data_IF_701693108480
#
_entry.id   IF_701693108480
#
_cell.length_a   1.000
_cell.length_b   1.000
_cell.length_c   1.000
_cell.angle_alpha   90.00
_cell.angle_beta   90.00
_cell.angle_gamma   90.00
#
_symmetry.space_group_name_H-M   'P 1'
#
loop_
_entity.id
_entity.type
_entity.pdbx_description
1 polymer ?
#
# COMPACT_ATOMS: atom_id res chain seq x y z
N UNK A 1 13.15 13.97 -25.17
CA UNK A 1 12.53 14.19 -24.48
C UNK A 1 12.31 13.49 -22.72
N UNK A 2 12.07 14.32 -22.00
CA UNK A 2 12.54 13.28 -20.34
C UNK A 2 11.20 12.64 -20.03
N UNK A 3 11.69 11.17 -19.67
CA UNK A 3 10.81 10.05 -19.45
C UNK A 3 9.72 10.40 -18.80
N UNK A 4 9.48 11.77 -17.68
CA UNK A 4 8.27 11.95 -16.74
C UNK A 4 7.66 13.49 -17.73
N UNK A 5 6.68 12.76 -17.85
CA UNK A 5 5.40 14.14 -18.43
C UNK A 5 4.73 14.47 -17.25
N UNK A 6 4.55 15.72 -17.43
CA UNK A 6 3.33 16.76 -16.69
C UNK A 6 2.37 16.33 -16.82
N UNK A 7 1.81 15.76 -18.16
CA UNK A 7 0.20 15.68 -19.08
C UNK A 7 -0.25 14.19 -18.89
N UNK A 8 -1.10 13.82 -18.92
CA UNK A 8 -1.17 11.96 -19.53
C UNK A 8 -1.34 11.81 -20.95
N UNK A 9 -0.62 11.32 -21.42
CA UNK A 9 -0.84 10.40 -22.56
C UNK A 9 -0.65 8.85 -22.55
N UNK A 10 -1.13 8.13 -22.93
CA UNK A 10 -1.30 7.05 -23.47
C UNK A 10 -0.06 6.17 -23.46
N UNK A 11 0.95 7.27 -24.60
CA UNK A 11 2.55 6.59 -24.56
C UNK A 11 2.99 6.84 -23.45
N UNK A 12 2.66 7.94 -22.43
CA UNK A 12 3.76 8.22 -21.59
C UNK A 12 4.23 6.72 -20.94
N UNK A 13 5.52 6.54 -20.23
CA UNK A 13 6.10 5.57 -19.29
C UNK A 13 5.48 6.28 -17.86
N UNK A 14 5.66 7.19 -17.20
CA UNK A 14 5.62 8.10 -16.18
C UNK A 14 4.72 9.41 -16.52
N UNK A 15 4.06 9.94 -15.98
CA UNK A 15 2.92 10.32 -15.72
C UNK A 15 2.74 11.00 -14.46
N UNK A 16 2.86 12.54 -13.75
CA UNK A 16 3.40 13.22 -12.69
C UNK A 16 2.74 14.57 -12.59
N UNK A 17 1.38 14.47 -12.28
CA UNK A 17 0.70 15.53 -12.12
C UNK A 17 0.86 16.52 -10.54
N UNK A 18 1.12 17.86 -10.99
CA UNK A 18 1.26 18.77 -9.86
C UNK A 18 -0.43 19.68 -10.05
N UNK A 19 -1.38 19.10 -9.08
CA UNK A 19 -2.32 19.40 -9.32
C UNK A 19 -3.84 18.64 -8.26
N UNK A 20 -4.67 18.57 -8.81
CA UNK A 20 -6.03 17.92 -8.02
C UNK A 20 -6.47 16.35 -8.73
N UNK A 21 -6.00 15.55 -8.30
CA UNK A 21 -6.67 14.08 -9.02
C UNK A 21 -7.43 13.82 -10.02
N UNK A 22 -8.75 15.04 -9.65
CA UNK A 22 -9.68 15.07 -10.38
C UNK A 22 -9.70 15.81 -11.37
N UNK A 23 -8.21 16.15 -11.87
CA UNK A 23 -8.22 16.89 -13.03
C UNK A 23 -7.21 15.62 -13.44
N UNK A 24 -6.53 15.11 -13.58
CA UNK A 24 -5.84 14.25 -13.93
C UNK A 24 -6.33 13.06 -14.64
N UNK A 25 -7.42 12.64 -13.29
CA UNK A 25 -8.30 11.36 -13.64
C UNK A 25 -9.25 11.96 -14.73
N UNK A 26 -9.88 12.77 -15.14
CA UNK A 26 -10.28 13.71 -16.10
C UNK A 26 -9.95 13.38 -17.49
N UNK A 27 -8.28 13.24 -17.24
CA UNK A 27 -7.52 13.31 -18.57
C UNK A 27 -7.05 11.95 -18.99
N UNK A 28 -7.71 10.60 -18.37
CA UNK A 28 -7.05 9.40 -18.56
C UNK A 28 -8.90 8.92 -19.10
N UNK A 29 -8.36 8.39 -20.07
CA UNK A 29 -9.59 7.31 -20.62
C UNK A 29 -10.65 6.53 -19.83
N UNK A 30 -11.64 6.18 -20.22
CA UNK A 30 -12.20 5.18 -19.49
C UNK A 30 -11.55 3.73 -19.65
N UNK A 31 -11.78 3.03 -18.52
CA UNK A 31 -11.07 1.44 -18.89
C UNK A 31 -9.62 1.11 -19.44
N UNK A 32 -8.92 2.04 -18.75
CA UNK A 32 -7.90 2.41 -19.41
C UNK A 32 -6.33 2.01 -18.22
N UNK A 33 -7.17 1.87 -17.11
CA UNK A 33 -6.19 1.59 -16.01
C UNK A 33 -6.29 0.53 -15.25
N UNK A 34 -4.88 -0.53 -14.98
CA UNK A 34 -4.65 -1.69 -14.81
C UNK A 34 -5.06 -2.03 -13.42
N UNK A 35 -4.28 -0.89 -12.73
CA UNK A 35 -4.23 -1.03 -11.30
C UNK A 35 -4.27 0.08 -10.51
N UNK A 36 -5.10 0.55 -9.66
CA UNK A 36 -5.09 1.70 -8.81
C UNK A 36 -4.38 1.41 -7.30
N UNK A 37 -3.35 1.95 -6.66
CA UNK A 37 -2.49 1.71 -5.54
C UNK A 37 -2.55 3.08 -5.13
N UNK A 38 -3.20 3.46 -3.61
CA UNK A 38 -3.01 5.18 -2.88
C UNK A 38 -3.19 4.85 -1.61
N UNK A 39 -2.78 5.44 -0.58
CA UNK A 39 -2.75 6.07 0.57
C UNK A 39 -3.53 7.56 0.66
N UNK A 40 -4.84 7.81 0.78
CA UNK A 40 -6.15 9.03 0.62
C UNK A 40 -5.01 9.88 1.79
N UNK A 41 -5.20 11.02 1.94
CA UNK A 41 -5.58 11.53 3.00
C UNK A 41 -6.61 10.91 4.17
N UNK A 42 -6.13 11.17 5.13
CA UNK A 42 -6.96 10.64 6.24
C UNK A 42 -7.91 11.44 6.86
N UNK A 43 -7.51 12.71 6.73
CA UNK A 43 -8.41 13.59 7.50
C UNK A 43 -8.15 13.53 8.88
N UNK A 44 -7.08 13.46 9.66
CA UNK A 44 -6.95 13.29 11.23
C UNK A 44 -6.06 13.93 11.72
N UNK A 45 -5.77 15.02 10.96
CA UNK A 45 -4.99 16.39 11.62
C UNK A 45 -3.12 16.43 11.09
N UNK A 46 -3.28 15.96 9.96
CA UNK A 46 -1.82 15.65 10.12
C UNK A 46 -1.28 17.39 9.24
N UNK A 47 -0.23 17.07 9.64
CA UNK A 47 0.67 18.71 8.66
C UNK A 47 0.22 18.66 7.40
N UNK A 48 -0.36 18.28 6.33
CA UNK A 48 -0.90 18.77 4.85
C UNK A 48 -2.21 18.86 4.81
N UNK A 49 -3.49 18.01 5.91
CA UNK A 49 -4.33 18.09 5.81
C UNK A 49 -4.72 19.50 6.61
N UNK A 50 -6.35 20.18 5.82
CA UNK A 50 -6.50 21.12 6.40
C UNK A 50 -7.04 21.03 7.87
N UNK A 51 -6.89 22.10 8.91
CA UNK A 51 -7.16 21.78 10.53
C UNK A 51 -8.85 21.55 10.61
N UNK A 52 -9.58 21.61 9.55
CA UNK A 52 -10.78 21.21 9.68
C UNK A 52 -11.61 19.95 9.51
N UNK A 53 -10.42 19.86 8.42
CA UNK A 53 -10.69 18.12 8.20
C UNK A 53 -11.43 17.06 8.61
N UNK A 54 -12.67 16.59 8.93
CA UNK A 54 -12.90 15.56 10.02
C UNK A 54 -13.17 14.07 8.68
N UNK A 55 -14.26 13.42 9.87
CA UNK A 55 -14.73 12.04 9.27
C UNK A 55 -15.66 12.19 7.84
N UNK A 56 -16.78 13.63 8.63
CA UNK A 56 -17.57 13.60 7.00
C UNK A 56 -17.16 14.01 6.14
N UNK A 57 -15.66 14.90 6.37
CA UNK A 57 -14.63 15.18 4.97
C UNK A 57 -13.99 14.23 4.35
N UNK A 58 -13.77 13.18 4.78
CA UNK A 58 -13.02 11.81 4.61
C UNK A 58 -13.96 11.19 3.61
N UNK A 59 -15.00 10.86 4.22
CA UNK A 59 -16.67 10.63 3.29
C UNK A 59 -16.41 11.22 2.53
N UNK A 60 -16.84 12.25 1.92
CA UNK A 60 -16.91 13.30 1.18
C UNK A 60 -15.98 13.51 0.00
N UNK A 61 -14.78 13.04 0.29
CA UNK A 61 -13.69 13.12 -0.38
C UNK A 61 -14.05 11.54 -1.49
N UNK A 62 -14.22 10.30 -0.45
CA UNK A 62 -13.93 9.23 -0.77
C UNK A 62 -15.06 9.28 -2.45
N UNK A 63 -16.50 10.01 -1.50
CA UNK A 63 -17.61 9.70 -2.72
C UNK A 63 -17.69 10.46 -3.74
N UNK A 64 -17.10 11.96 -4.00
CA UNK A 64 -16.53 12.54 -4.84
C UNK A 64 -15.29 11.79 -6.23
N UNK A 65 -14.79 11.69 -5.64
CA UNK A 65 -13.63 10.31 -6.79
C UNK A 65 -14.08 9.04 -6.68
N UNK A 66 -14.83 8.48 -6.63
CA UNK A 66 -15.28 7.28 -7.03
C UNK A 66 -16.06 6.70 -8.19
N UNK A 67 -16.76 7.81 -8.80
CA UNK A 67 -17.28 7.82 -10.11
C UNK A 67 -16.13 7.46 -11.42
N UNK A 68 -14.80 8.63 -11.10
CA UNK A 68 -14.03 8.94 -11.84
C UNK A 68 -12.58 7.66 -11.85
N UNK A 69 -12.73 7.24 -10.49
CA UNK A 69 -11.38 5.78 -10.28
C UNK A 69 -12.44 4.58 -11.24
N UNK A 70 -13.74 4.32 -10.45
CA UNK A 70 -14.38 3.44 -11.67
C UNK A 70 -14.39 3.89 -12.81
N UNK A 71 -14.58 4.48 -13.50
CA UNK A 71 -14.82 4.78 -14.91
C UNK A 71 -13.44 4.41 -15.36
N UNK A 72 -12.02 5.12 -14.73
CA UNK A 72 -11.04 4.64 -15.65
C UNK A 72 -10.28 3.62 -15.32
N UNK A 73 -10.87 2.73 -14.24
CA UNK A 73 -10.27 1.47 -14.11
C UNK A 73 -11.03 0.65 -15.21
N UNK A 74 -10.15 -0.53 -15.56
CA UNK A 74 -10.46 -1.35 -16.87
C UNK A 74 -11.09 -2.31 -15.76
N UNK A 75 -12.27 -3.67 -16.87
CA UNK A 75 -12.91 -4.52 -16.22
C UNK A 75 -12.07 -5.21 -16.14
N UNK A 76 -11.91 -6.47 -14.34
CA UNK A 76 -11.03 -7.38 -14.41
C UNK A 76 -9.53 -6.40 -13.82
N UNK A 77 -9.84 -4.87 -13.73
CA UNK A 77 -8.57 -4.62 -13.00
C UNK A 77 -9.22 -4.22 -11.54
N UNK A 78 -7.65 -3.85 -10.56
CA UNK A 78 -7.74 -3.67 -8.93
C UNK A 78 -7.41 -2.36 -8.48
N UNK A 79 -8.25 -2.49 -7.73
CA UNK A 79 -8.55 -0.98 -6.44
C UNK A 79 -7.48 -1.84 -5.38
N UNK A 80 -6.14 -1.41 -4.82
CA UNK A 80 -5.78 -1.33 -3.44
C UNK A 80 -5.68 -0.10 -3.00
N UNK A 81 -6.67 -0.04 -1.95
CA UNK A 81 -7.12 1.31 -0.93
C UNK A 81 -6.30 1.33 0.44
N UNK A 82 -4.86 1.55 0.61
CA UNK A 82 -4.34 1.48 2.17
C UNK A 82 -4.79 2.84 2.74
N UNK A 83 -5.38 2.42 4.04
CA UNK A 83 -5.75 3.56 4.98
C UNK A 83 -5.45 2.69 6.65
N UNK A 84 -5.64 3.50 7.63
CA UNK A 84 -5.18 3.13 9.13
C UNK A 84 -6.84 3.17 9.44
N UNK A 85 -6.65 3.88 10.95
CA UNK A 85 -7.82 3.64 11.53
C UNK A 85 -7.20 5.56 12.16
N UNK A 86 -8.67 6.40 12.35
CA UNK A 86 -8.74 7.02 13.27
C UNK A 86 -9.21 7.39 14.65
N UNK A 87 -8.64 8.30 15.80
CA UNK A 87 -9.04 7.79 16.61
C UNK A 87 -9.34 9.31 17.51
N UNK A 88 -10.74 9.44 17.81
CA UNK A 88 -11.61 10.86 18.24
C UNK A 88 -12.73 9.94 19.43
N UNK A 89 -11.83 11.17 20.73
CA UNK A 89 -12.94 10.87 21.79
C UNK A 89 -12.98 9.41 22.72
N UNK A 90 -11.60 9.05 22.01
CA UNK A 90 -11.12 6.88 23.13
C UNK A 90 -11.49 6.46 22.32
N UNK A 91 -12.52 6.83 20.85
CA UNK A 91 -12.89 5.70 19.90
C UNK A 91 -12.60 5.84 19.11
N UNK A 92 -11.94 4.27 18.43
CA UNK A 92 -11.61 4.01 17.08
C UNK A 92 -12.58 4.02 16.14
N UNK A 93 -12.37 4.66 15.51
CA UNK A 93 -13.05 4.78 13.91
C UNK A 93 -12.34 4.09 12.84
N UNK A 94 -12.43 3.07 12.31
CA UNK A 94 -11.76 2.11 11.23
C UNK A 94 -12.29 2.77 9.76
N UNK A 95 -11.33 3.31 9.34
CA UNK A 95 -11.60 4.34 8.04
C UNK A 95 -11.61 2.91 6.83
N UNK A 96 -10.69 1.76 6.95
CA UNK A 96 -11.07 0.73 6.04
C UNK A 96 -12.95 0.36 6.03
N UNK A 97 -13.44 0.74 6.89
CA UNK A 97 -15.09 -0.07 6.86
C UNK A 97 -15.81 1.34 6.01
N UNK A 98 -15.15 2.34 6.33
CA UNK A 98 -16.27 3.52 5.75
C UNK A 98 -15.75 3.19 4.00
N UNK A 99 -14.53 2.99 4.10
CA UNK A 99 -14.50 2.58 2.40
C UNK A 99 -14.80 1.92 1.67
N UNK A 100 -14.92 0.75 2.31
CA UNK A 100 -15.53 -0.54 2.17
C UNK A 100 -17.18 -0.13 1.77
N UNK A 101 -17.76 0.61 2.63
CA UNK A 101 -19.46 0.68 2.64
C UNK A 101 -19.41 1.64 1.19
N UNK A 102 -18.77 2.82 1.02
CA UNK A 102 -18.55 4.02 0.20
C UNK A 102 -18.79 2.83 -1.18
N UNK A 103 -17.64 2.04 -1.27
CA UNK A 103 -17.45 1.76 -2.95
C UNK A 103 -18.20 0.52 -3.32
N UNK A 104 -18.49 -0.64 -2.12
CA UNK A 104 -19.61 -1.69 -2.46
C UNK A 104 -20.66 -0.73 -2.81
N UNK A 105 -21.28 0.04 -2.05
CA UNK A 105 -22.58 0.66 -2.40
C UNK A 105 -22.61 1.45 -3.44
N UNK A 106 -21.73 2.06 -3.81
CA UNK A 106 -22.10 3.21 -4.99
C UNK A 106 -21.73 1.93 -6.13
N UNK A 107 -21.32 1.03 -6.29
CA UNK A 107 -20.83 -0.07 -7.39
C UNK A 107 -22.15 -1.37 -7.47
N UNK A 108 -22.84 -1.01 -6.29
CA UNK A 108 -23.52 -2.16 -6.46
C UNK A 108 -24.67 -2.32 -7.81
N UNK A 109 -25.51 -1.45 -8.08
CA UNK A 109 -26.08 -1.81 -9.08
C UNK A 109 -25.22 -1.52 -10.82
N UNK A 110 -23.72 -1.20 -10.86
CA UNK A 110 -22.98 -1.46 -11.76
C UNK A 110 -23.15 -2.93 -12.46
N UNK A 111 -23.01 -3.30 -13.55
CA UNK A 111 -22.45 -4.57 -14.42
C UNK A 111 -21.32 -4.72 -13.51
N UNK A 112 -20.09 -4.40 -13.31
CA UNK A 112 -19.26 -4.59 -13.10
C UNK A 112 -18.98 -4.28 -11.57
N UNK A 113 -19.62 -4.79 -10.57
CA UNK A 113 -19.36 -4.02 -9.24
C UNK A 113 -18.26 -4.69 -8.71
N UNK A 114 -17.60 -3.41 -7.60
CA UNK A 114 -16.38 -3.67 -6.83
C UNK A 114 -16.63 -4.88 -6.20
N UNK A 115 -16.04 -6.03 -6.05
CA UNK A 115 -15.88 -6.91 -5.42
C UNK A 115 -14.53 -6.87 -4.53
N UNK A 116 -14.86 -7.02 -3.17
CA UNK A 116 -13.59 -6.94 -2.53
C UNK A 116 -13.43 -8.49 -2.19
N UNK A 117 -11.72 -8.60 -2.33
CA UNK A 117 -11.19 -9.70 -2.82
C UNK A 117 -10.27 -10.26 -1.27
N UNK A 118 -9.36 -9.06 -1.11
CA UNK A 118 -8.80 -9.11 0.60
C UNK A 118 -8.88 -7.65 1.56
N UNK A 119 -9.12 -7.88 2.62
CA UNK A 119 -8.70 -7.12 3.75
C UNK A 119 -7.17 -7.59 4.15
N UNK A 120 -6.10 -6.93 3.36
CA UNK A 120 -4.85 -7.39 3.81
C UNK A 120 -4.58 -6.56 5.05
N UNK A 121 -3.67 -7.20 5.87
CA UNK A 121 -3.09 -6.34 7.38
C UNK A 121 -1.55 -6.16 7.06
N UNK A 122 -1.03 -4.87 6.95
CA UNK A 122 -0.11 -4.52 7.09
C UNK A 122 0.55 -3.93 8.10
N UNK A 123 1.14 -5.16 8.97
CA UNK A 123 1.38 -4.96 10.76
C UNK A 123 3.20 -4.13 10.30
N UNK A 124 3.70 -3.43 11.07
CA UNK A 124 4.66 -2.76 11.47
C UNK A 124 5.41 -2.82 12.80
N UNK A 125 6.35 -2.97 12.95
CA UNK A 125 7.12 -2.99 14.69
C UNK A 125 6.90 -2.08 15.12
N UNK A 126 6.61 -0.82 14.85
CA UNK A 126 6.91 0.57 15.68
C UNK A 126 5.45 1.34 15.40
N UNK A 127 5.19 2.34 16.48
CA UNK A 127 4.10 2.83 16.63
C UNK A 127 4.29 3.71 17.97
N UNK A 128 3.03 4.94 18.25
CA UNK A 128 3.04 5.40 19.58
C UNK A 128 1.94 4.36 20.58
N UNK A 129 2.68 4.18 21.44
CA UNK A 129 2.21 3.47 22.42
C UNK A 129 1.00 4.31 23.36
N UNK A 130 -0.11 3.48 23.06
CA UNK A 130 -1.15 3.98 24.31
C UNK A 130 -1.18 3.45 25.78
N UNK A 131 -1.61 3.61 26.72
CA UNK A 131 -1.67 3.45 27.96
C UNK A 131 -2.58 3.26 28.12
N UNK A 132 -4.32 3.38 27.57
CA UNK A 132 -5.38 3.09 27.85
C UNK A 132 -6.53 1.92 27.17
N UNK A 133 -5.22 1.43 25.74
CA UNK A 133 -5.40 0.19 24.57
C UNK A 133 -4.80 -0.01 24.57
N UNK A 134 -4.76 -1.25 23.55
CA UNK A 134 -3.44 -1.89 22.67
C UNK A 134 -3.13 -0.86 21.56
N UNK A 135 -1.45 -0.94 21.80
CA UNK A 135 -0.88 0.02 20.74
C UNK A 135 -1.32 -0.74 19.33
N UNK A 136 -1.88 0.31 18.62
CA UNK A 136 -1.65 -0.13 16.49
C UNK A 136 -0.62 -0.02 16.55
N UNK A 137 -0.43 -1.56 15.27
CA UNK A 137 0.33 -2.01 14.71
C UNK A 137 0.05 -2.44 13.17
N UNK A 138 -0.81 -2.00 13.20
CA UNK A 138 -1.05 -2.26 10.96
C UNK A 138 -1.98 -1.01 10.94
N UNK A 139 -1.79 -1.39 9.47
CA UNK A 139 -3.00 -0.41 8.66
C UNK A 139 -3.60 -1.43 7.77
N UNK A 140 -4.57 -1.06 6.85
CA UNK A 140 -5.76 -1.99 6.57
C UNK A 140 -5.52 -1.47 4.46
N UNK A 141 -5.33 -2.77 4.08
CA UNK A 141 -5.53 -2.48 2.14
C UNK A 141 -6.47 -3.69 1.94
N UNK A 142 -7.07 -2.41 1.18
CA UNK A 142 -8.51 -3.19 0.56
C UNK A 142 -8.48 -3.76 -1.22
N UNK A 143 -8.18 -4.39 -1.22
CA UNK A 143 -7.91 -5.04 -2.45
C UNK A 143 -9.39 -5.33 -3.08
N UNK A 144 -9.79 -4.41 -3.95
CA UNK A 144 -10.97 -4.80 -4.62
C UNK A 144 -10.59 -5.05 -6.37
N UNK A 145 -11.71 -5.77 -7.07
CA UNK A 145 -11.55 -6.10 -8.21
C UNK A 145 -13.05 -5.69 -8.90
N UNK A 146 -12.99 -5.05 -10.07
CA UNK A 146 -14.04 -4.33 -10.89
C UNK A 146 -14.76 -5.65 -11.77
N UNK A 147 -15.65 -6.19 -11.10
CA UNK A 147 -15.95 -7.62 -11.25
C UNK A 147 -15.18 -9.01 -11.17
N UNK A 148 -15.72 -9.90 -11.72
CA UNK A 148 -15.39 -11.41 -11.09
C UNK A 148 -13.72 -12.14 -11.38
N UNK A 149 -13.56 -11.35 -12.60
CA UNK A 149 -12.32 -11.96 -13.11
C UNK A 149 -11.21 -11.06 -13.49
N UNK A 150 -10.24 -11.69 -12.44
CA UNK A 150 -8.71 -10.44 -12.58
C UNK A 150 -7.78 -11.27 -12.59
N UNK A 151 -6.30 -10.58 -12.39
CA UNK A 151 -4.88 -11.04 -12.35
C UNK A 151 -4.68 -10.73 -11.33
N UNK A 152 -4.23 -12.61 -10.99
CA UNK A 152 -3.45 -12.34 -9.61
C UNK A 152 -2.48 -13.78 -9.96
N UNK A 153 -1.06 -13.04 -10.31
CA UNK A 153 0.31 -13.75 -10.35
C UNK A 153 0.69 -13.97 -9.13
N UNK A 154 0.19 -15.61 -8.33
CA UNK A 154 0.75 -16.31 -7.59
C UNK A 154 2.23 -15.76 -7.51
N UNK A 155 2.84 -16.66 -8.48
CA UNK A 155 4.23 -17.10 -8.46
C UNK A 155 5.31 -16.11 -8.51
N UNK A 156 4.84 -14.63 -8.94
CA UNK A 156 5.88 -13.36 -8.74
C UNK A 156 5.90 -12.78 -7.61
N UNK A 157 4.70 -13.77 -6.33
CA UNK A 157 4.88 -12.93 -4.97
C UNK A 157 5.40 -14.18 -3.88
N UNK A 158 5.61 -15.48 -4.25
CA UNK A 158 5.70 -16.34 -3.34
C UNK A 158 6.79 -16.43 -2.45
N UNK A 159 7.02 -16.60 -0.95
CA UNK A 159 7.40 -16.20 -0.23
C UNK A 159 8.31 -17.69 0.22
N UNK A 160 9.15 -17.79 0.65
CA UNK A 160 10.10 -18.51 1.41
C UNK A 160 9.16 -19.54 2.01
N UNK A 161 9.40 -21.45 2.40
CA UNK A 161 8.39 -21.89 2.94
C UNK A 161 9.17 -22.04 4.49
N UNK A 162 8.12 -22.21 5.64
CA UNK A 162 8.77 -22.52 6.69
C UNK A 162 9.63 -23.44 6.94
N UNK A 163 8.79 -24.66 6.20
CA UNK A 163 8.86 -26.03 5.95
C UNK A 163 8.96 -26.88 4.84
N UNK A 164 10.05 -26.56 4.04
CA UNK A 164 10.14 -26.69 2.31
C UNK A 164 9.68 -28.49 2.55
N UNK A 165 10.49 -29.09 3.61
CA UNK A 165 10.81 -30.74 3.30
C UNK A 165 9.50 -31.20 3.81
N UNK A 166 8.44 -30.43 4.15
CA UNK A 166 7.12 -31.05 4.66
C UNK A 166 6.28 -32.13 3.58
N UNK A 167 6.45 -32.93 4.32
CA UNK A 167 5.16 -34.24 3.49
C UNK A 167 3.72 -34.44 3.67
N UNK A 168 2.55 -34.67 2.81
CA UNK A 168 1.28 -34.87 3.35
C UNK A 168 1.52 -35.98 4.01
N UNK A 169 0.51 -35.77 4.94
CA UNK A 169 0.12 -36.78 5.92
C UNK A 169 -0.71 -37.68 5.25
N UNK A 170 -1.81 -37.25 4.61
CA UNK A 170 -3.20 -37.82 4.15
C UNK A 170 -3.51 -37.53 3.01
N UNK A 171 -3.98 -38.85 2.19
CA UNK A 171 -5.12 -38.60 0.61
C UNK A 171 -3.93 -39.33 -0.12
N UNK A 172 -4.11 -38.63 -1.22
CA UNK A 172 -3.78 -39.65 -2.60
C UNK A 172 -2.14 -38.89 -2.62
N UNK A 173 -1.91 -37.96 -2.19
CA UNK A 173 -0.58 -37.36 -2.31
C UNK A 173 0.39 -37.90 -0.69
N UNK A 174 -0.29 -38.76 0.05
CA UNK A 174 0.42 -39.34 0.98
C UNK A 174 1.77 -39.45 1.03
N UNK A 175 2.94 -39.15 1.53
CA UNK A 175 4.43 -39.07 1.49
C UNK A 175 5.11 -38.23 0.52
N UNK A 176 4.37 -37.44 -0.73
CA UNK A 176 4.63 -36.45 -1.04
C UNK A 176 5.32 -35.58 -0.28
N UNK A 177 6.00 -34.16 -1.00
CA UNK A 177 6.35 -33.28 -1.11
C UNK A 177 4.82 -32.12 -0.99
N UNK A 178 4.65 -31.60 0.14
CA UNK A 178 3.23 -30.91 -0.02
C UNK A 178 3.46 -29.48 -0.24
N UNK A 179 4.58 -28.97 -0.35
CA UNK A 179 4.55 -27.49 -0.78
C UNK A 179 5.01 -27.38 -2.44
N UNK A 180 5.25 -25.98 -2.70
CA UNK A 180 5.35 -25.52 -4.19
C UNK A 180 6.86 -25.09 -3.80
N UNK A 181 7.64 -25.62 -4.89
CA UNK A 181 9.07 -25.84 -4.86
C UNK A 181 9.33 -23.98 -5.10
N UNK A 182 8.52 -23.29 -5.83
CA UNK A 182 8.55 -21.91 -6.01
C UNK A 182 8.11 -20.87 -4.54
N UNK A 183 7.97 -21.57 -3.44
CA UNK A 183 7.48 -21.19 -2.27
C UNK A 183 5.87 -21.25 -1.72
N UNK A 184 5.60 -20.76 -0.78
CA UNK A 184 4.02 -20.50 -0.24
C UNK A 184 3.59 -19.16 -0.70
N UNK A 185 2.13 -19.05 -0.45
CA UNK A 185 1.80 -17.35 -1.37
C UNK A 185 1.81 -16.78 0.77
N UNK A 186 2.35 -15.54 0.43
CA UNK A 186 2.59 -14.94 1.38
C UNK A 186 1.31 -14.59 2.08
N UNK A 187 0.57 -15.33 1.71
CA UNK A 187 -1.02 -14.90 2.94
C UNK A 187 -1.60 -13.51 2.89
N UNK A 188 -2.78 -13.09 3.94
CA UNK A 188 -2.99 -11.53 3.54
C UNK A 188 -2.63 -10.76 5.34
N UNK A 189 -1.33 -11.28 5.70
CA UNK A 189 -0.99 -10.62 6.89
C UNK A 189 0.65 -10.40 6.48
N UNK A 190 0.61 -9.06 6.38
CA UNK A 190 2.36 -8.60 5.75
C UNK A 190 3.32 -7.68 6.53
N UNK A 191 4.00 -8.43 7.40
CA UNK A 191 5.06 -8.04 8.06
C UNK A 191 5.88 -7.26 7.45
N UNK A 192 5.78 -5.74 6.86
CA UNK A 192 6.87 -5.00 6.19
C UNK A 192 7.09 -3.80 7.07
N UNK A 193 8.69 -3.29 6.96
CA UNK A 193 8.66 -2.36 8.06
C UNK A 193 8.37 -0.72 7.79
N UNK A 194 7.59 0.08 8.48
CA UNK A 194 7.34 1.03 7.78
C UNK A 194 8.23 2.25 7.87
N UNK A 195 8.41 3.44 6.90
CA UNK A 195 9.50 4.16 6.33
C UNK A 195 9.62 5.34 7.92
N UNK A 196 10.19 4.79 8.53
CA UNK A 196 11.18 5.91 9.08
C UNK A 196 12.35 6.76 9.20
N UNK A 197 12.79 7.42 10.78
CA UNK A 197 14.03 8.11 10.52
C UNK A 197 15.17 7.47 9.85
N UNK A 198 15.84 6.49 10.17
CA UNK A 198 16.30 5.58 8.89
C UNK A 198 16.39 4.68 8.33
N UNK A 199 15.23 4.67 7.82
CA UNK A 199 15.03 3.74 6.78
C UNK A 199 15.40 4.21 5.50
N UNK A 200 16.20 3.77 4.76
CA UNK A 200 16.92 4.12 3.11
C UNK A 200 16.18 4.64 2.11
N UNK A 201 14.66 4.52 2.29
CA UNK A 201 13.82 5.42 0.89
C UNK A 201 13.03 6.45 1.95
N UNK A 202 13.45 7.16 3.17
CA UNK A 202 12.99 8.15 3.95
C UNK A 202 13.25 9.19 3.33
N UNK A 203 11.80 9.95 2.96
CA UNK A 203 11.97 10.98 2.36
C UNK A 203 11.58 11.96 3.56
N UNK A 204 11.23 13.68 2.88
CA UNK A 204 10.63 14.49 3.96
C UNK A 204 8.86 14.34 3.70
N UNK A 205 8.52 13.51 3.14
CA UNK A 205 7.40 13.14 2.95
C UNK A 205 6.80 12.10 4.76
N UNK A 206 5.45 13.12 5.43
CA UNK A 206 5.60 12.71 6.80
C UNK A 206 4.62 10.99 6.89
N UNK A 207 4.19 10.46 6.07
CA UNK A 207 2.84 9.24 5.79
C UNK A 207 4.15 8.79 4.76
N UNK A 208 4.92 8.26 4.52
CA UNK A 208 5.19 7.10 2.98
C UNK A 208 5.41 6.22 3.66
N UNK A 209 4.61 4.91 3.00
CA UNK A 209 4.65 4.05 2.88
C UNK A 209 5.95 3.60 1.84
N UNK A 210 6.54 2.02 1.95
CA UNK A 210 7.86 1.34 1.59
C UNK A 210 7.51 0.83 0.47
N UNK A 211 7.96 1.00 -0.49
CA UNK A 211 7.85 0.51 -2.11
C UNK A 211 7.61 -0.69 -1.77
N UNK A 212 8.24 -1.32 -0.98
CA UNK A 212 7.74 -3.25 -0.84
C UNK A 212 6.34 -3.68 -1.25
N UNK A 213 5.75 -2.34 -0.23
CA UNK A 213 3.90 -2.84 -0.64
C UNK A 213 3.47 -2.64 -2.12
N UNK A 214 3.60 -1.32 -2.70
CA UNK A 214 3.25 -1.46 -4.05
C UNK A 214 4.28 -2.30 -5.08
N UNK A 215 5.31 -2.42 -4.80
CA UNK A 215 5.72 -3.71 -5.81
C UNK A 215 5.20 -4.86 -5.34
N UNK A 216 5.11 -5.72 -4.24
CA UNK A 216 4.33 -6.81 -4.12
C UNK A 216 2.84 -6.76 -4.63
N UNK A 217 1.63 -5.73 -4.48
CA UNK A 217 0.46 -5.38 -5.15
C UNK A 217 0.75 -5.53 -6.58
N UNK A 218 1.25 -4.96 -7.08
CA UNK A 218 2.20 -4.57 -8.93
C UNK A 218 2.44 -6.13 -9.70
N UNK A 219 3.21 -6.71 -8.88
CA UNK A 219 3.46 -8.43 -9.17
C UNK A 219 2.69 -8.87 -9.66
N UNK A 220 1.67 -8.95 -8.56
CA UNK A 220 0.91 -10.20 -8.19
C UNK A 220 -0.96 -10.07 -8.91
N UNK A 221 -0.77 -8.33 -9.53
CA UNK A 221 -2.10 -7.82 -9.78
C UNK A 221 -1.84 -7.20 -11.27
N UNK A 222 -1.27 -7.48 -12.21
CA UNK A 222 -0.53 -6.95 -13.66
C UNK A 222 -0.16 -7.16 -13.94
N UNK A 223 -0.06 -7.10 -15.34
CA UNK A 223 1.20 -7.85 -16.66
C UNK A 223 2.04 -6.55 -17.06
N UNK A 224 2.78 -6.77 -17.31
CA UNK A 224 3.95 -5.84 -18.00
C UNK A 224 3.82 -4.84 -18.75
N UNK A 225 4.13 -3.62 -18.67
CA UNK A 225 3.50 -2.37 -19.24
C UNK A 225 2.01 -1.49 -19.21
N UNK A 226 1.32 -2.59 -18.13
CA UNK A 226 0.02 -2.35 -17.58
C UNK A 226 0.19 -0.93 -16.94
N UNK A 227 -0.96 -0.38 -16.77
CA UNK A 227 -0.87 1.54 -15.70
C UNK A 227 -1.31 1.19 -14.99
N UNK A 228 -0.38 1.60 -13.76
CA UNK A 228 -0.37 1.78 -12.13
C UNK A 228 -0.87 3.60 -12.38
N UNK A 229 -1.98 3.97 -11.39
CA UNK A 229 -2.62 5.16 -11.04
C UNK A 229 -2.41 5.39 -9.75
N UNK A 230 -2.10 6.20 -9.28
CA UNK A 230 -1.99 6.83 -7.66
C UNK A 230 -2.75 8.33 -7.84
N UNK A 231 -3.80 8.00 -7.28
CA UNK A 231 -4.35 9.78 -7.23
C UNK A 231 -3.87 10.24 -6.10
N UNK A 232 -3.42 9.93 -5.06
CA UNK A 232 -2.79 10.44 -4.11
C UNK A 232 -1.42 10.20 -3.83
N UNK A 233 -0.10 10.29 -4.81
CA UNK A 233 1.18 9.54 -5.24
C UNK A 233 1.99 10.09 -3.62
N UNK A 234 1.87 11.43 -3.25
CA UNK A 234 2.91 11.49 -2.42
C UNK A 234 3.83 12.01 -2.60
N UNK A 235 4.98 11.22 -1.43
CA UNK A 235 6.18 11.12 -2.14
C UNK A 235 6.14 10.18 -3.61
N UNK A 236 5.52 9.89 -4.24
CA UNK A 236 5.79 8.90 -5.42
C UNK A 236 6.22 7.84 -5.22
N UNK A 237 5.80 6.72 -4.19
CA UNK A 237 6.66 5.01 -3.79
C UNK A 237 5.41 4.72 -4.87
N UNK A 238 4.50 4.70 -5.21
CA UNK A 238 3.81 3.89 -6.29
C UNK A 238 4.42 4.10 -7.52
N UNK A 239 4.96 5.02 -7.86
CA UNK A 239 5.32 5.28 -9.20
C UNK A 239 6.81 5.04 -9.57
N UNK A 240 7.74 4.71 -8.43
CA UNK A 240 9.08 4.22 -8.07
C UNK A 240 8.92 2.64 -7.92
N UNK A 241 7.63 2.13 -7.59
CA UNK A 241 7.74 0.59 -7.64
C UNK A 241 7.25 0.44 -9.18
N UNK A 242 6.25 1.08 -9.72
CA UNK A 242 5.71 0.66 -11.12
C UNK A 242 6.60 0.72 -12.13
N UNK A 243 7.78 1.65 -11.91
CA UNK A 243 8.77 2.20 -13.03
C UNK A 243 9.95 0.95 -12.81
N UNK A 244 10.56 0.54 -11.48
CA UNK A 244 11.46 -0.58 -11.15
C UNK A 244 10.74 -1.82 -12.11
N UNK A 245 9.11 -2.66 -11.71
CA UNK A 245 8.41 -3.31 -12.08
C UNK A 245 7.98 -2.97 -13.60
N UNK A 246 8.77 -2.14 -14.08
CA UNK A 246 8.52 -2.07 -15.85
C UNK A 246 7.22 -2.06 -16.04
N UNK A 247 5.92 -1.09 -15.04
CA UNK A 247 4.98 -0.56 -15.56
C UNK A 247 4.68 0.81 -15.92
N UNK A 248 3.72 1.32 -16.48
CA UNK A 248 3.71 2.71 -17.05
C UNK A 248 2.70 2.91 -15.18
N UNK A 249 2.94 4.38 -15.73
CA UNK A 249 2.61 4.92 -13.98
C UNK A 249 1.89 6.21 -14.14
N UNK A 250 0.84 7.02 -13.75
CA UNK A 250 0.34 8.13 -13.45
C UNK A 250 0.29 8.27 -12.04
N UNK A 251 0.47 9.70 -11.73
CA UNK A 251 -0.10 10.08 -10.63
C UNK A 251 -0.38 11.41 -10.30
N UNK A 252 -1.49 12.18 -9.43
CA UNK A 252 -1.07 13.24 -8.97
C UNK A 252 -0.79 13.64 -7.85
N UNK A 253 -0.12 15.12 -7.25
CA UNK A 253 0.12 15.35 -5.64
C UNK A 253 -0.22 16.86 -5.95
N UNK A 254 -1.16 17.32 -5.28
CA UNK A 254 -1.86 18.45 -4.57
C UNK A 254 -0.36 19.44 -4.36
N UNK A 255 0.45 19.11 -3.36
CA UNK A 255 1.17 19.97 -2.74
C UNK A 255 2.42 20.15 -3.29
N UNK A 256 2.77 20.94 -4.12
CA UNK A 256 4.34 21.18 -4.76
C UNK A 256 5.60 20.41 -4.11
N UNK A 257 5.94 20.85 -2.93
CA UNK A 257 6.80 20.11 -2.29
C UNK A 257 6.59 18.70 -2.07
N UNK A 258 5.86 18.16 -1.95
CA UNK A 258 5.60 16.72 -2.42
C UNK A 258 5.99 15.80 -3.73
N UNK A 259 5.50 16.49 -4.86
CA UNK A 259 5.38 16.58 -6.04
C UNK A 259 7.00 16.73 -6.33
N UNK A 260 7.70 17.70 -5.75
CA UNK A 260 8.96 17.75 -5.96
C UNK A 260 9.80 16.44 -5.65
N UNK A 261 9.43 15.93 -4.15
CA UNK A 261 9.83 14.95 -3.96
C UNK A 261 9.84 13.59 -4.83
N UNK A 262 8.47 13.65 -5.10
CA UNK A 262 8.20 12.26 -6.36
C UNK A 262 8.98 12.35 -7.47
N UNK A 263 9.24 13.86 -8.06
CA UNK A 263 9.76 13.88 -9.84
C UNK A 263 11.32 13.47 -8.95
N UNK A 264 11.80 13.93 -7.99
CA UNK A 264 13.35 13.49 -7.46
C UNK A 264 13.70 12.18 -7.30
N UNK A 265 12.81 11.11 -6.66
CA UNK A 265 12.79 10.06 -6.61
C UNK A 265 12.79 9.25 -7.69
N UNK A 266 11.85 9.49 -8.96
CA UNK A 266 11.55 8.80 -10.00
C UNK A 266 12.40 9.43 -11.12
N UNK A 267 13.01 10.02 -11.09
CA UNK A 267 14.58 10.63 -12.19
C UNK A 267 15.27 9.68 -10.77
N UNK A 268 15.76 9.49 -9.79
CA UNK A 268 16.46 8.44 -9.14
C UNK A 268 16.31 6.82 -9.46
N UNK A 269 15.03 6.85 -9.50
CA UNK A 269 14.74 5.23 -10.33
C UNK A 269 15.17 5.42 -12.02
N UNK A 270 14.87 6.13 -12.89
CA UNK A 270 15.05 6.40 -14.02
C UNK A 270 16.39 6.22 -14.24
N UNK A 271 17.33 6.34 -13.38
CA UNK A 271 19.11 6.22 -13.74
C UNK A 271 19.67 5.08 -12.65
N UNK A 272 18.48 4.08 -12.20
CA UNK A 272 18.88 3.27 -11.61
C UNK A 272 19.71 3.31 -10.11
N UNK A 273 19.45 4.54 -9.67
CA UNK A 273 20.12 5.13 -8.01
C UNK A 273 18.88 5.31 -7.46
N UNK A 274 18.36 4.89 -7.38
CA UNK A 274 16.79 5.10 -6.48
C UNK A 274 17.04 4.24 -4.96
N UNK A 275 16.83 4.47 -3.75
CA UNK A 275 17.22 3.76 -2.93
C UNK A 275 15.89 2.87 -2.77
N UNK A 276 15.76 1.54 -2.36
CA UNK A 276 14.68 0.68 -2.17
C UNK A 276 15.45 -0.19 -0.97
N UNK A 277 14.51 -0.76 -0.09
CA UNK A 277 14.65 -1.54 0.97
C UNK A 277 14.36 -3.10 0.51
N UNK A 278 15.61 -3.83 0.43
CA UNK A 278 15.08 -5.08 0.12
C UNK A 278 14.11 -5.65 1.18
N UNK A 279 13.34 -6.49 0.11
CA UNK A 279 11.91 -7.14 0.71
C UNK A 279 12.77 -8.57 1.66
N UNK A 280 13.50 -7.91 2.81
CA UNK A 280 13.64 -9.29 3.44
C UNK A 280 13.16 -8.97 4.79
N UNK A 281 12.82 -10.02 5.97
CA UNK A 281 12.29 -10.26 7.02
C UNK A 281 13.39 -8.91 7.58
N UNK A 282 12.70 -8.65 8.66
CA UNK A 282 13.29 -7.44 9.80
C UNK A 282 14.25 -8.76 10.85
N UNK A 283 15.55 -8.47 10.69
CA UNK A 283 16.37 -9.45 11.43
C UNK A 283 16.08 -9.40 13.30
N UNK A 284 16.15 -10.18 13.63
CA UNK A 284 15.90 -10.50 15.07
C UNK A 284 16.94 -9.84 15.89
N UNK A 285 16.75 -9.08 17.26
CA UNK A 285 17.45 -7.97 18.12
C UNK A 285 18.85 -9.29 18.29
N UNK A 286 19.94 -8.91 17.83
CA UNK A 286 21.34 -9.17 18.97
C UNK A 286 21.25 -9.32 19.94
N UNK A 287 20.47 -10.21 20.74
CA UNK A 287 20.50 -10.42 22.01
C UNK A 287 21.74 -10.26 23.38
N UNK A 288 22.93 -10.19 22.62
CA UNK A 288 24.17 -9.75 23.00
C UNK A 288 24.23 -8.39 23.15
N UNK A 289 23.81 -7.59 22.81
CA UNK A 289 23.63 -5.96 22.46
C UNK A 289 23.11 -5.63 24.23
N UNK A 290 24.04 -4.02 24.09
CA UNK A 290 23.11 -3.67 25.82
C UNK A 290 21.97 -3.34 25.59
N UNK A 291 21.20 -2.70 24.15
CA UNK A 291 20.11 -2.16 23.53
C UNK A 291 19.02 -3.81 23.84
N UNK A 292 19.69 -4.45 23.80
CA UNK A 292 18.43 -5.76 23.51
C UNK A 292 18.50 -6.37 25.03
N UNK A 293 19.41 -6.32 25.79
CA UNK A 293 19.35 -7.01 26.92
C UNK A 293 17.93 -6.21 28.23
N UNK A 294 17.75 -7.07 28.92
CA UNK A 294 16.64 -6.14 30.23
C UNK A 294 17.42 -5.83 31.10
N UNK A 295 17.61 -4.28 31.00
CA UNK A 295 18.02 -3.62 32.39
C UNK A 295 17.74 -4.09 33.38
N UNK A 296 18.66 -3.86 34.79
CA UNK A 296 18.45 -4.58 35.50
C UNK A 296 17.24 -3.69 36.87
N UNK A 297 16.72 -2.15 36.42
CA UNK A 297 15.54 -1.59 37.07
C UNK A 297 14.56 -2.07 36.62
N UNK A 298 14.28 -2.53 35.41
CA UNK A 298 13.07 -3.50 34.36
C UNK A 298 12.73 -4.76 34.88
N UNK A 299 14.22 -5.19 35.61
CA UNK A 299 14.13 -6.53 36.06
C UNK A 299 13.52 -6.56 37.28
N UNK A 300 14.18 -5.21 38.48
CA UNK A 300 13.14 -5.48 39.79
C UNK A 300 11.97 -4.79 39.44
N UNK A 301 11.50 -4.38 38.81
CA UNK A 301 9.72 -3.62 38.74
C UNK A 301 8.76 -5.18 38.21
N UNK A 302 9.83 -5.58 37.73
CA UNK A 302 8.71 -6.86 36.85
C UNK A 302 8.44 -7.70 37.96
N UNK A 303 9.94 -8.25 38.95
CA UNK A 303 9.33 -9.00 40.35
C UNK A 303 8.83 -8.27 41.23
N UNK A 304 8.50 -7.01 41.75
CA UNK A 304 7.66 -6.00 42.80
C UNK A 304 6.12 -6.44 42.08
N UNK A 305 5.80 -6.88 40.69
CA UNK A 305 4.51 -6.79 40.43
C UNK A 305 3.48 -8.20 40.28
N UNK A 306 5.00 -8.76 40.85
CA UNK A 306 3.95 -10.64 40.80
C UNK A 306 3.87 -10.76 42.22
#
# INVERSE_FOLDING_TARGET
MGMIQREFNESNKLTLFNGDCLKLLKSIPSNSVDLIITSPPYCIGKAYEDPHDDIETFKKQHEDIFDDLYRVLKTGGSICWQVGYHVSDRCVIPLDYIVYDIFTNKSASFENPLILRNRIIWTFGHGLNSTKRFSGRHEMILWFTKGEQSVFNLDAVRVPQKYPGKKSYKGPNKGNLSGNPLGKNPSDVWDIPNVKAMHVEKTDHPCQFPVAIPQRLIRALTVPNGLILDPFMGSGTTGVAAYVENRRFAGAEILKKYYDIAVERLEEAVIGNVKIREDKPVAEPNTNTAVAKLPGEFAKARREKV
#
